data_IF_000046257830
#
_entry.id   IF_000046257830
#
_cell.length_a   1.000
_cell.length_b   1.000
_cell.length_c   1.000
_cell.angle_alpha   90.00
_cell.angle_beta   90.00
_cell.angle_gamma   90.00
#
_symmetry.space_group_name_H-M   'P 1'
#
loop_
_entity.id
_entity.type
_entity.pdbx_description
1 polymer ?
#
# COMPACT_ATOMS: atom_id res chain seq x y z
N UNK A 1 15.51 -14.22 -10.38
CA UNK A 1 13.67 -13.54 -9.78
C UNK A 1 14.60 -12.53 -8.76
N UNK A 2 14.18 -11.73 -8.38
CA UNK A 2 14.26 -10.92 -7.71
C UNK A 2 13.64 -10.65 -6.51
N UNK A 3 14.08 -11.08 -5.53
CA UNK A 3 13.55 -11.27 -3.86
C UNK A 3 13.55 -9.72 -3.06
N UNK A 4 12.42 -9.75 -3.35
CA UNK A 4 11.97 -7.96 -2.66
C UNK A 4 12.06 -7.95 -1.55
N UNK A 5 11.60 -8.78 -0.72
CA UNK A 5 11.13 -9.34 0.70
C UNK A 5 13.17 -8.94 1.00
N UNK A 6 13.94 -9.82 0.49
CA UNK A 6 14.88 -9.94 1.58
C UNK A 6 15.95 -8.58 0.80
N UNK A 7 15.88 -7.86 -0.25
CA UNK A 7 16.26 -6.37 -0.75
C UNK A 7 15.21 -5.64 0.33
N UNK A 8 14.80 -5.72 0.67
CA UNK A 8 13.75 -4.49 1.44
C UNK A 8 14.00 -4.94 2.90
N UNK A 9 14.09 -6.27 3.24
CA UNK A 9 14.95 -6.38 4.31
C UNK A 9 16.59 -5.85 4.80
N UNK A 10 17.66 -5.70 3.34
CA UNK A 10 18.88 -5.32 3.69
C UNK A 10 18.99 -3.77 3.44
N UNK A 11 17.90 -3.44 2.86
CA UNK A 11 17.79 -1.48 2.61
C UNK A 11 17.34 -0.85 4.06
N UNK A 12 16.56 -1.75 4.86
CA UNK A 12 16.02 -1.26 5.83
C UNK A 12 14.93 -0.56 5.61
N UNK A 13 13.97 -1.13 4.87
CA UNK A 13 13.21 -0.96 4.23
C UNK A 13 11.51 -1.48 5.16
N UNK A 14 11.52 -2.61 5.58
CA UNK A 14 10.87 -3.87 6.13
C UNK A 14 11.77 -4.21 7.04
N UNK A 15 11.07 -4.87 8.13
CA UNK A 15 11.63 -6.02 9.30
C UNK A 15 10.27 -6.80 9.59
N UNK A 16 10.86 -7.75 10.42
CA UNK A 16 9.72 -8.59 10.46
C UNK A 16 10.56 -9.01 12.43
N UNK A 17 9.68 -9.77 12.84
CA UNK A 17 9.71 -10.46 14.17
C UNK A 17 10.09 -11.61 14.16
N UNK A 18 10.77 -12.48 15.16
CA UNK A 18 11.24 -13.25 15.04
C UNK A 18 10.52 -14.93 14.12
N UNK A 19 9.54 -14.83 14.37
CA UNK A 19 8.36 -15.48 13.62
C UNK A 19 7.46 -15.10 12.79
N UNK A 20 7.86 -14.41 11.94
CA UNK A 20 7.65 -13.48 10.49
C UNK A 20 6.20 -13.37 10.80
N UNK A 21 5.39 -13.09 12.11
CA UNK A 21 4.41 -12.93 11.82
C UNK A 21 3.70 -11.69 11.74
N UNK A 22 4.66 -10.57 12.45
CA UNK A 22 4.57 -9.41 12.16
C UNK A 22 5.58 -8.57 11.15
N UNK A 23 5.15 -7.98 10.42
CA UNK A 23 5.50 -6.73 9.56
C UNK A 23 6.10 -5.73 10.05
N UNK A 24 6.85 -4.49 9.92
CA UNK A 24 7.34 -3.44 9.98
C UNK A 24 7.74 -2.78 8.85
N UNK A 25 6.65 -1.53 8.85
CA UNK A 25 7.40 -0.94 7.56
C UNK A 25 8.31 0.74 8.45
N UNK A 26 9.60 0.25 8.06
CA UNK A 26 10.54 1.00 8.83
C UNK A 26 10.50 2.45 9.07
N UNK A 27 10.14 3.24 7.65
CA UNK A 27 10.13 4.55 7.54
C UNK A 27 8.93 5.29 8.16
N UNK A 28 7.53 5.05 8.22
CA UNK A 28 6.67 5.34 9.08
C UNK A 28 6.47 4.44 10.58
N UNK A 29 6.95 3.69 10.74
CA UNK A 29 7.25 2.80 12.11
C UNK A 29 5.78 2.34 12.15
N UNK A 30 5.16 1.63 10.97
CA UNK A 30 4.04 0.93 11.61
C UNK A 30 3.82 -0.80 11.07
N UNK A 31 3.02 -1.24 11.96
CA UNK A 31 2.91 -2.65 12.40
C UNK A 31 2.19 -3.18 12.05
N UNK A 32 2.04 -4.30 11.27
CA UNK A 32 0.93 -5.27 10.60
C UNK A 32 1.06 -6.59 10.85
N UNK A 33 0.15 -7.82 10.71
CA UNK A 33 -0.53 -9.11 10.90
C UNK A 33 0.29 -9.63 9.51
N UNK A 34 1.51 -10.13 9.52
CA UNK A 34 2.20 -10.59 8.22
C UNK A 34 1.54 -12.21 7.64
N UNK A 35 0.72 -12.60 8.26
CA UNK A 35 0.19 -13.47 8.15
C UNK A 35 -1.53 -13.37 7.42
N UNK A 36 -1.72 -12.31 7.46
CA UNK A 36 -3.09 -11.77 6.17
C UNK A 36 -2.50 -11.90 5.01
N UNK A 37 -2.81 -12.52 4.10
CA UNK A 37 -2.82 -12.89 2.62
C UNK A 37 -3.08 -10.99 2.03
N UNK A 38 -3.72 -10.94 2.05
CA UNK A 38 -3.46 -8.96 1.82
C UNK A 38 -2.40 -7.86 2.07
N UNK A 39 -1.69 -8.91 3.32
CA UNK A 39 -0.88 -7.51 4.00
C UNK A 39 0.73 -8.13 2.87
N UNK A 40 0.46 -9.37 2.75
CA UNK A 40 1.90 -10.46 1.79
C UNK A 40 1.46 -9.63 0.26
N UNK A 41 0.68 -9.33 0.02
CA UNK A 41 0.64 -8.43 -1.72
C UNK A 41 0.79 -6.73 -1.34
N UNK A 42 0.29 -6.10 -0.15
CA UNK A 42 0.53 -4.82 0.25
C UNK A 42 2.26 -4.96 0.25
N UNK A 43 2.51 -5.32 0.96
CA UNK A 43 4.10 -5.51 1.42
C UNK A 43 5.16 -5.88 -0.26
N UNK A 44 4.99 -6.67 -0.87
CA UNK A 44 5.64 -6.93 -2.28
C UNK A 44 4.73 -5.39 -3.29
N UNK A 45 3.64 -5.17 -3.40
CA UNK A 45 3.64 -3.66 -3.79
C UNK A 45 4.53 -2.47 -3.45
N UNK A 46 4.71 -2.27 -2.08
CA UNK A 46 5.02 -1.25 -1.35
C UNK A 46 6.45 -1.47 -1.96
N UNK A 47 6.97 -2.54 -2.21
CA UNK A 47 8.44 -2.66 -2.73
C UNK A 47 8.94 -2.48 -3.90
N UNK A 48 8.03 -3.28 -4.88
CA UNK A 48 7.55 -2.42 -6.12
C UNK A 48 7.78 -1.24 -6.47
N UNK A 49 7.04 -0.99 -5.86
CA UNK A 49 6.94 0.86 -5.81
C UNK A 49 8.31 1.72 -6.08
N UNK A 50 8.60 1.07 -5.35
CA UNK A 50 10.26 1.54 -4.10
C UNK A 50 11.84 1.23 -5.27
N UNK A 51 11.82 0.12 -5.57
CA UNK A 51 12.42 -0.67 -6.03
C UNK A 51 12.48 -1.04 -7.54
N UNK A 52 11.12 -1.27 -8.31
CA UNK A 52 10.79 -0.93 -10.23
C UNK A 52 10.59 -0.02 -10.23
N UNK A 53 9.79 1.09 -9.39
CA UNK A 53 9.38 2.45 -10.05
C UNK A 53 10.09 3.32 -9.64
N UNK A 54 11.46 3.33 -8.63
CA UNK A 54 12.04 4.31 -8.52
C UNK A 54 11.34 5.70 -7.41
N UNK A 55 9.86 5.11 -7.05
CA UNK A 55 9.66 6.02 -5.60
C UNK A 55 10.68 6.41 -4.49
N UNK A 56 10.83 7.50 -4.36
CA UNK A 56 11.47 7.40 -3.09
C UNK A 56 10.31 7.04 -2.17
N UNK A 57 11.08 6.36 -0.76
CA UNK A 57 10.41 5.69 0.59
C UNK A 57 9.80 7.13 1.01
N UNK A 58 10.14 8.15 1.16
CA UNK A 58 9.42 9.73 1.46
C UNK A 58 7.93 10.20 1.22
N UNK A 59 7.75 9.58 -0.14
CA UNK A 59 6.73 10.00 -0.91
C UNK A 59 5.60 9.21 -0.86
N UNK A 60 5.88 7.76 -0.06
CA UNK A 60 4.90 6.68 -0.01
C UNK A 60 4.33 6.60 1.22
N UNK A 61 2.95 6.78 1.57
CA UNK A 61 2.22 6.73 2.64
C UNK A 61 1.41 5.08 2.90
N UNK A 62 1.51 4.38 3.93
CA UNK A 62 0.68 3.32 4.31
C UNK A 62 -0.26 3.19 4.91
N UNK A 63 -1.01 2.71 4.79
CA UNK A 63 -2.70 2.64 5.91
C UNK A 63 -2.83 4.17 6.00
N UNK A 64 -3.33 4.75 4.87
CA UNK A 64 -3.21 6.39 4.68
C UNK A 64 -4.91 6.61 5.02
N UNK A 65 -5.81 7.04 6.03
CA UNK A 65 -6.88 7.25 6.66
C UNK A 65 -7.59 8.50 5.63
N UNK A 66 -8.33 7.57 5.24
CA UNK A 66 -9.59 8.49 4.59
C UNK A 66 -11.08 8.76 5.42
N UNK A 67 -11.34 9.93 5.24
CA UNK A 67 -12.86 9.95 5.64
C UNK A 67 -14.24 10.15 5.13
N UNK A 68 -14.50 9.57 5.06
CA UNK A 68 -15.71 9.24 4.21
C UNK A 68 -16.98 9.22 5.33
N UNK A 69 -17.52 10.57 4.95
CA UNK A 69 -19.16 10.51 5.70
C UNK A 69 -18.75 10.56 7.56
N UNK A 70 -19.24 9.50 8.23
CA UNK A 70 -19.21 9.89 9.47
C UNK A 70 -17.91 8.81 10.10
N UNK A 71 -17.54 7.91 8.80
CA UNK A 71 -16.43 7.01 9.20
C UNK A 71 -14.98 7.31 8.73
N UNK A 72 -14.16 6.84 9.05
CA UNK A 72 -12.97 6.93 8.70
C UNK A 72 -12.60 5.43 8.09
N UNK A 73 -11.83 5.24 6.81
CA UNK A 73 -11.56 4.08 5.69
C UNK A 73 -9.97 4.22 6.12
N UNK A 74 -9.24 3.56 5.69
CA UNK A 74 -7.90 3.16 5.77
C UNK A 74 -7.51 2.86 4.08
N UNK A 75 -6.85 3.59 2.91
CA UNK A 75 -6.28 3.16 1.84
C UNK A 75 -4.93 2.47 2.13
N UNK A 76 -4.43 1.12 1.74
CA UNK A 76 -3.72 0.58 1.57
C UNK A 76 -2.46 1.38 1.35
N UNK A 77 -2.45 2.23 0.20
CA UNK A 77 -0.94 2.91 -0.43
C UNK A 77 -1.71 4.33 -0.78
N UNK A 78 -0.68 5.08 -0.95
CA UNK A 78 -0.74 6.15 -1.77
C UNK A 78 0.55 6.60 -1.81
N UNK A 79 1.09 6.93 -3.20
CA UNK A 79 1.91 7.46 -3.39
C UNK A 79 1.66 9.41 -3.46
N UNK A 80 2.48 10.00 -3.51
CA UNK A 80 2.41 11.48 -3.54
C UNK A 80 3.39 11.78 -4.19
N UNK A 81 2.61 13.12 -4.83
CA UNK A 81 3.74 13.98 -5.83
C UNK A 81 5.02 14.56 -5.45
N UNK A 82 4.27 14.94 -3.83
CA UNK A 82 5.61 16.06 -2.87
C UNK A 82 5.60 15.53 -1.58
N UNK A 83 6.82 16.08 -1.23
CA UNK A 83 7.31 15.83 0.13
C UNK A 83 6.69 16.15 1.23
N UNK A 84 5.53 17.16 1.30
CA UNK A 84 5.04 17.57 2.63
C UNK A 84 3.34 16.23 2.18
N UNK A 85 3.31 15.39 1.16
CA UNK A 85 2.38 14.61 1.23
C UNK A 85 1.08 14.97 1.29
N UNK A 86 0.78 16.35 0.36
CA UNK A 86 -0.42 16.89 0.00
C UNK A 86 -1.02 16.74 -1.22
N UNK A 87 -0.32 16.49 -1.94
CA UNK A 87 -0.64 16.20 -3.52
C UNK A 87 -0.45 14.53 -3.91
N UNK A 88 -1.40 14.07 -3.72
CA UNK A 88 -2.16 12.76 -3.90
C UNK A 88 -1.78 12.11 -5.87
N UNK A 89 -0.85 11.59 -6.32
CA UNK A 89 -0.63 10.94 -7.42
C UNK A 89 -1.31 9.50 -7.80
N UNK A 90 -1.08 8.65 -6.92
CA UNK A 90 -1.34 7.29 -7.17
C UNK A 90 -2.05 6.67 -5.62
N UNK A 91 -3.46 5.92 -5.47
CA UNK A 91 -3.79 5.19 -4.70
C UNK A 91 -4.02 3.92 -4.73
N UNK A 92 -3.25 3.26 -4.44
CA UNK A 92 -3.13 1.75 -4.36
C UNK A 92 -4.29 1.02 -3.93
N UNK A 93 -4.66 0.08 -4.07
CA UNK A 93 -5.63 -0.86 -3.26
C UNK A 93 -5.05 -2.40 -3.27
N UNK A 94 -4.79 -3.17 -2.21
CA UNK A 94 -4.11 -4.68 -2.71
C UNK A 94 -5.12 -5.88 -2.01
N UNK A 95 -5.44 -6.98 -2.51
CA UNK A 95 -5.99 -7.49 -2.36
C UNK A 95 -5.32 -8.89 -2.15
N UNK A 96 -5.54 -10.25 -1.70
CA UNK A 96 -5.04 -11.36 -1.71
C UNK A 96 -4.75 -12.22 -2.79
N UNK A 97 -4.29 -13.07 -3.66
CA UNK A 97 -3.95 -13.45 -4.93
C UNK A 97 -5.00 -14.40 -5.01
N UNK A 98 -5.80 -14.94 -4.37
CA UNK A 98 -7.43 -15.70 -4.27
C UNK A 98 -8.31 -14.64 -4.33
N UNK A 99 -7.87 -14.08 -4.74
CA UNK A 99 -9.78 -13.04 -4.66
C UNK A 99 -10.71 -13.22 -5.65
N UNK A 100 -11.87 -13.46 -5.45
CA UNK A 100 -12.99 -13.61 -6.54
C UNK A 100 -13.15 -12.31 -7.69
N UNK A 101 -13.51 -12.18 -8.68
CA UNK A 101 -13.71 -11.34 -9.98
C UNK A 101 -14.64 -10.58 -9.00
N UNK A 102 -15.76 -10.76 -8.59
CA UNK A 102 -16.52 -9.81 -7.85
C UNK A 102 -15.83 -9.46 -6.37
N UNK A 103 -14.89 -9.91 -5.96
CA UNK A 103 -14.43 -9.06 -4.60
C UNK A 103 -13.21 -8.01 -5.36
N UNK A 104 -13.02 -8.46 -6.42
CA UNK A 104 -12.28 -7.37 -6.90
C UNK A 104 -12.22 -6.47 -7.96
N UNK A 105 -13.79 -6.69 -8.28
CA UNK A 105 -14.39 -5.75 -8.94
C UNK A 105 -15.18 -4.46 -7.67
N UNK A 106 -15.37 -4.84 -6.42
CA UNK A 106 -15.84 -4.18 -5.18
C UNK A 106 -14.33 -3.15 -4.77
N UNK A 107 -12.77 -4.02 -4.68
CA UNK A 107 -12.13 -3.06 -4.37
C UNK A 107 -11.35 -1.88 -5.12
N UNK A 108 -12.09 -2.32 -6.83
CA UNK A 108 -11.93 -1.14 -7.83
C UNK A 108 -12.99 -0.52 -6.86
N UNK A 109 -14.05 -0.10 -7.28
CA UNK A 109 -15.25 0.52 -6.89
C UNK A 109 -14.96 1.06 -4.98
N UNK A 110 -14.16 0.63 -4.20
CA UNK A 110 -13.54 0.86 -2.85
C UNK A 110 -13.08 1.77 -3.72
N UNK A 111 -11.89 2.06 -3.90
CA UNK A 111 -10.52 2.48 -4.32
C UNK A 111 -10.86 3.83 -5.53
N UNK A 112 -11.88 3.84 -5.95
CA UNK A 112 -11.95 5.37 -6.77
C UNK A 112 -12.87 5.82 -5.98
N UNK A 113 -13.43 5.32 -4.92
CA UNK A 113 -14.24 5.88 -3.69
C UNK A 113 -13.51 7.07 -2.61
N UNK A 114 -12.41 5.66 -2.68
CA UNK A 114 -11.11 6.46 -1.69
C UNK A 114 -10.65 7.94 -2.34
N UNK A 115 -10.25 7.35 -3.50
CA UNK A 115 -10.10 8.69 -4.72
C UNK A 115 -10.46 9.96 -4.04
N UNK A 116 -11.57 9.63 -4.08
CA UNK A 116 -12.78 11.10 -4.37
C UNK A 116 -12.49 11.84 -3.22
N UNK A 117 -12.71 10.77 -1.64
CA UNK A 117 -12.71 11.01 -0.32
C UNK A 117 -11.32 12.05 -0.47
N UNK A 118 -10.20 11.36 -0.67
CA UNK A 118 -8.78 12.38 -0.30
C UNK A 118 -8.76 13.43 -0.64
N UNK A 119 -8.31 14.55 0.28
CA UNK A 119 -7.74 15.59 -0.46
C UNK A 119 -6.83 15.89 -0.93
N UNK A 120 -7.31 16.80 -2.37
CA UNK A 120 -6.70 16.69 -3.87
C UNK A 120 -6.95 15.57 -4.31
N UNK A 121 -6.35 15.69 -5.83
CA UNK A 121 -6.50 15.27 -6.48
C UNK A 121 -5.97 13.87 -6.94
N UNK A 122 -6.06 12.88 -7.11
CA UNK A 122 -5.53 11.14 -7.21
C UNK A 122 -5.59 11.38 -8.47
N UNK A 123 -4.53 11.55 -8.99
CA UNK A 123 -4.26 11.02 -10.49
C UNK A 123 -4.49 10.08 -11.31
N UNK A 124 -4.05 8.55 -10.62
CA UNK A 124 -4.04 7.28 -10.77
C UNK A 124 -4.91 6.22 -9.48
N UNK A 125 -5.53 5.65 -10.22
CA UNK A 125 -5.73 4.22 -9.21
C UNK A 125 -5.28 2.89 -9.61
N UNK A 126 -4.59 2.29 -8.93
CA UNK A 126 -4.00 0.71 -9.50
C UNK A 126 -4.39 0.20 -8.00
N UNK A 127 -5.61 -1.32 -8.70
CA UNK A 127 -5.87 -1.95 -7.68
C UNK A 127 -5.11 -3.44 -8.19
N UNK A 128 -4.36 -4.29 -7.26
CA UNK A 128 -3.64 -5.73 -7.50
C UNK A 128 -3.78 -6.47 -6.31
N UNK A 129 -4.12 -7.50 -7.28
CA UNK A 129 -3.91 -8.90 -5.99
C UNK A 129 -2.19 -9.52 -6.44
N UNK A 130 -1.34 -8.96 -6.77
CA UNK A 130 -0.08 -9.38 -7.17
C UNK A 130 0.44 -10.36 -8.26
N UNK A 131 -0.86 -9.94 -9.51
CA UNK A 131 0.09 -10.81 -10.35
C UNK A 131 0.06 -9.51 -11.39
#
# INVERSE_FOLDING_TARGET
>A
MKDYIQIGIEKGLISFNEDKSRIKYCYQGKERNYNNPEEKVQALTFLQLILDYNYPVYLIRLFVPVTMGSEVKEADIVVYGDELCLRPLILVECKKQEVSEAEFQQAINQAYSYAFALPGEVKYVWVTSGH
#
